data_IF_074768376675
#
_entry.id   IF_074768376675
#
_cell.length_a   1.000
_cell.length_b   1.000
_cell.length_c   1.000
_cell.angle_alpha   90.00
_cell.angle_beta   90.00
_cell.angle_gamma   90.00
#
_symmetry.space_group_name_H-M   'P 1'
#
loop_
_entity.id
_entity.type
_entity.pdbx_description
1 polymer ?
#
# COMPACT_ATOMS: atom_id res chain seq x y z
N UNK A 1 6.97 2.57 0.52
CA UNK A 1 4.95 3.52 0.27
C UNK A 1 4.62 2.96 1.11
N UNK A 2 3.76 1.64 1.59
CA UNK A 2 2.81 1.31 2.49
C UNK A 2 3.31 1.90 4.21
N UNK A 3 3.81 2.05 4.63
CA UNK A 3 4.20 2.44 6.15
C UNK A 3 3.89 4.11 6.13
N UNK A 4 4.33 4.62 5.02
CA UNK A 4 4.06 6.22 4.45
C UNK A 4 2.64 6.57 4.08
N UNK A 5 1.65 5.40 3.66
CA UNK A 5 0.08 5.56 3.21
C UNK A 5 -0.35 5.43 4.52
N UNK A 6 0.03 4.18 5.21
CA UNK A 6 -0.23 3.83 6.83
C UNK A 6 -0.63 5.38 8.08
N UNK A 7 0.43 5.95 7.86
CA UNK A 7 0.58 7.32 8.76
C UNK A 7 0.39 8.27 7.70
N UNK A 8 -0.02 8.58 7.09
CA UNK A 8 -1.08 9.58 5.87
C UNK A 8 -2.88 9.06 6.27
N UNK A 9 -3.27 7.97 6.54
CA UNK A 9 -4.44 7.41 6.93
C UNK A 9 -4.89 7.29 8.48
N UNK A 10 -3.48 8.12 9.58
CA UNK A 10 -4.06 8.45 10.50
C UNK A 10 -4.90 9.78 11.10
N UNK A 11 -5.57 9.63 11.83
CA UNK A 11 -6.03 11.10 12.43
C UNK A 11 -5.12 11.93 13.01
N UNK A 12 -4.66 13.38 12.72
CA UNK A 12 -3.84 14.30 13.61
C UNK A 12 -4.79 15.44 14.41
N UNK A 13 -4.36 14.95 15.52
CA UNK A 13 -4.90 15.49 16.60
C UNK A 13 -4.96 17.28 16.58
N UNK A 14 -4.17 17.65 15.92
CA UNK A 14 -3.34 19.09 15.79
C UNK A 14 -3.66 20.15 14.58
N UNK A 15 -4.93 18.76 14.01
CA UNK A 15 -5.87 19.79 12.22
C UNK A 15 -7.53 19.55 12.71
N UNK A 16 -8.05 20.08 11.96
CA UNK A 16 -9.42 20.49 12.42
C UNK A 16 -9.42 18.96 11.94
N UNK A 17 -10.88 18.45 12.81
CA UNK A 17 -11.44 16.93 12.93
C UNK A 17 -12.00 16.75 11.29
N UNK A 18 -12.75 17.53 10.94
CA UNK A 18 -13.14 17.82 9.87
C UNK A 18 -12.71 17.42 8.35
N UNK A 19 -10.92 17.43 8.61
CA UNK A 19 -10.25 17.13 7.79
C UNK A 19 -10.09 15.97 6.85
N UNK A 20 -10.13 15.92 5.64
CA UNK A 20 -10.41 14.09 4.99
C UNK A 20 -8.87 13.63 5.07
N UNK A 21 -9.48 12.15 5.41
CA UNK A 21 -8.12 11.39 5.29
C UNK A 21 -8.00 10.52 4.30
N UNK A 22 -6.52 10.49 4.04
CA UNK A 22 -6.13 9.43 2.92
C UNK A 22 -6.32 8.41 3.40
N UNK A 23 -7.24 7.42 3.13
CA UNK A 23 -7.18 6.23 3.18
C UNK A 23 -6.50 4.92 2.01
N UNK A 24 -5.47 4.23 2.49
CA UNK A 24 -5.12 2.91 1.27
C UNK A 24 -6.49 2.27 1.15
N UNK A 25 -6.99 2.94 -0.70
CA UNK A 25 -7.76 2.01 -1.32
C UNK A 25 -8.05 0.36 -1.26
N UNK A 26 -8.71 -0.68 -1.31
CA UNK A 26 -9.20 -1.51 -1.46
C UNK A 26 -8.50 -2.35 -0.25
N UNK A 27 -8.67 -3.33 -0.57
CA UNK A 27 -8.69 -4.79 0.78
C UNK A 27 -6.76 -5.15 0.54
N UNK A 28 -6.02 -5.69 1.91
CA UNK A 28 -5.42 -7.02 1.89
C UNK A 28 -5.67 -8.06 1.10
N UNK A 29 -4.65 -8.78 0.45
CA UNK A 29 -4.60 -10.00 -0.81
C UNK A 29 -5.25 -11.20 0.12
N UNK A 30 -5.55 -11.82 -0.40
CA UNK A 30 -5.90 -13.39 0.42
C UNK A 30 -4.60 -13.88 0.93
N UNK A 31 -4.42 -14.47 2.08
CA UNK A 31 -2.83 -14.34 2.46
C UNK A 31 -2.81 -15.82 2.53
N UNK A 32 -3.87 -16.78 1.97
CA UNK A 32 -3.34 -18.72 1.79
C UNK A 32 -3.17 -18.17 -0.24
N UNK A 33 -3.19 -16.79 -1.03
CA UNK A 33 -2.68 -16.84 -2.03
C UNK A 33 -2.12 -15.84 -2.21
N UNK A 34 -0.76 -15.53 -1.99
CA UNK A 34 -0.23 -13.99 -1.61
C UNK A 34 -0.11 -13.78 -3.48
N UNK A 35 -0.25 -12.63 -3.75
CA UNK A 35 0.44 -12.58 -5.38
C UNK A 35 2.10 -12.78 -5.10
N UNK A 36 2.64 -12.97 -6.66
CA UNK A 36 3.73 -12.65 -6.80
C UNK A 36 4.83 -11.20 -6.45
N UNK A 37 5.83 -11.01 -6.11
CA UNK A 37 6.52 -10.09 -5.43
C UNK A 37 6.09 -9.27 -4.40
N UNK A 38 5.49 -7.91 -4.96
CA UNK A 38 5.03 -7.02 -3.72
C UNK A 38 3.70 -7.35 -3.54
N UNK A 39 2.95 -7.59 -2.78
CA UNK A 39 1.63 -7.71 -2.00
C UNK A 39 0.66 -6.78 -1.67
N UNK A 40 1.45 -5.66 -1.88
CA UNK A 40 1.21 -3.82 -1.38
C UNK A 40 1.01 -3.62 -2.94
N UNK A 41 1.65 -3.90 -4.32
CA UNK A 41 1.83 -3.42 -5.51
C UNK A 41 0.50 -2.68 -6.16
N UNK A 42 -0.48 -3.29 -6.16
CA UNK A 42 -1.79 -2.92 -6.61
C UNK A 42 -2.76 -1.45 -5.65
N UNK A 43 -1.88 -1.50 -4.23
CA UNK A 43 -2.58 -0.50 -3.96
C UNK A 43 -1.38 0.86 -3.46
N UNK A 44 -0.20 0.57 -4.13
CA UNK A 44 0.78 1.56 -3.75
C UNK A 44 0.96 2.58 -4.86
N UNK A 45 0.96 3.80 -4.32
CA UNK A 45 0.96 4.89 -5.23
C UNK A 45 2.59 5.22 -5.98
N UNK A 46 3.58 4.47 -5.71
CA UNK A 46 4.46 4.21 -6.38
C UNK A 46 4.56 3.12 -7.56
N UNK A 47 3.57 2.09 -7.09
CA UNK A 47 3.61 0.82 -7.77
C UNK A 47 3.50 0.79 -9.70
N UNK A 48 2.45 1.33 -9.72
CA UNK A 48 2.65 1.97 -11.42
C UNK A 48 3.30 0.78 -12.28
N UNK A 49 2.95 -0.18 -12.35
CA UNK A 49 3.26 -1.25 -13.10
C UNK A 49 4.72 -1.84 -13.22
N UNK A 50 5.53 -1.37 -12.15
CA UNK A 50 6.90 -1.38 -11.89
C UNK A 50 6.95 -2.64 -12.15
N UNK A 51 7.90 -3.44 -13.02
CA UNK A 51 8.49 -4.56 -12.85
C UNK A 51 9.37 -5.39 -11.69
N UNK A 52 10.33 -4.21 -10.85
CA UNK A 52 10.83 -4.63 -9.70
C UNK A 52 9.52 -5.28 -8.63
N UNK A 53 8.26 -4.88 -8.66
CA UNK A 53 7.44 -5.02 -7.56
C UNK A 53 6.97 -6.25 -7.81
N UNK A 54 6.28 -6.44 -9.30
CA UNK A 54 5.56 -7.08 -9.91
C UNK A 54 6.18 -8.70 -9.91
N UNK A 55 7.67 -9.29 -10.15
CA UNK A 55 8.25 -10.17 -10.04
C UNK A 55 8.54 -11.29 -9.31
N UNK A 56 8.16 -12.32 -9.22
CA UNK A 56 8.74 -12.89 -8.13
C UNK A 56 9.72 -12.77 -7.63
N UNK A 57 10.53 -12.82 -6.58
CA UNK A 57 11.67 -12.38 -5.74
C UNK A 57 12.50 -13.59 -6.47
N UNK A 58 13.19 -13.53 -7.83
CA UNK A 58 13.94 -13.78 -8.33
C UNK A 58 15.77 -13.64 -7.22
N UNK A 59 15.35 -14.27 -6.35
CA UNK A 59 17.01 -14.83 -5.52
C UNK A 59 17.63 -15.91 -6.32
N UNK A 60 18.47 -15.45 -7.36
CA UNK A 60 19.46 -16.88 -7.54
C UNK A 60 20.66 -16.62 -6.70
#
# INVERSE_FOLDING_TARGET
PYTRSLFRSIPRLDLPADQPLTAIAGQPPDLARLPEGCAFEPRCFLGRGREDCRGACLIL
#
